data_IF_436130222322
#
_entry.id   IF_436130222322
#
_cell.length_a   1.000
_cell.length_b   1.000
_cell.length_c   1.000
_cell.angle_alpha   90.00
_cell.angle_beta   90.00
_cell.angle_gamma   90.00
#
_symmetry.space_group_name_H-M   'P 1'
#
loop_
_entity.id
_entity.type
_entity.pdbx_description
1 polymer ?
#
# COMPACT_ATOMS: atom_id res chain seq x y z
N UNK A 1 10.32 -1.83 65.51
CA UNK A 1 10.19 -0.93 63.93
C UNK A 1 11.69 -0.79 63.81
N UNK A 2 12.51 -1.82 63.30
CA UNK A 2 14.08 -0.97 62.57
C UNK A 2 13.89 -1.91 61.35
N UNK A 3 13.45 -1.30 60.24
CA UNK A 3 13.75 -1.89 58.62
C UNK A 3 15.31 -1.46 58.81
N UNK A 4 15.82 -2.58 58.59
CA UNK A 4 17.70 -2.99 58.23
C UNK A 4 17.18 -2.69 56.36
N UNK A 5 17.04 -1.79 55.80
CA UNK A 5 17.26 -1.65 54.27
C UNK A 5 19.11 -1.90 54.09
N UNK A 6 19.98 -3.45 54.28
CA UNK A 6 21.05 -2.98 53.69
C UNK A 6 21.32 -2.17 52.64
N UNK A 7 21.21 -1.02 52.71
CA UNK A 7 22.81 -0.29 51.57
C UNK A 7 23.65 -0.28 51.65
N UNK A 8 24.60 -1.39 50.97
CA UNK A 8 26.15 -1.59 50.77
C UNK A 8 27.03 -0.87 50.68
N UNK A 9 27.55 -0.42 51.99
CA UNK A 9 28.56 0.91 52.17
C UNK A 9 28.86 -0.28 53.22
N UNK A 10 30.40 -0.87 53.11
CA UNK A 10 31.80 -0.96 54.13
C UNK A 10 31.26 -1.36 55.16
N UNK A 11 31.69 -2.76 55.98
CA UNK A 11 32.98 -3.13 56.30
C UNK A 11 32.60 -4.44 57.10
N UNK A 12 34.03 -5.27 56.43
CA UNK A 12 34.08 -6.85 57.56
C UNK A 12 33.02 -7.54 57.18
N UNK A 13 33.38 -8.46 56.76
CA UNK A 13 33.89 -9.45 56.13
C UNK A 13 34.31 -10.04 54.83
N UNK A 14 35.06 -9.57 53.51
CA UNK A 14 35.17 -9.63 52.46
C UNK A 14 35.57 -11.29 52.40
N UNK A 15 34.57 -12.37 51.96
CA UNK A 15 35.25 -13.24 51.19
C UNK A 15 35.57 -12.69 49.92
N UNK A 16 36.40 -12.28 49.43
CA UNK A 16 36.67 -12.15 47.93
C UNK A 16 36.07 -12.85 46.81
N UNK A 17 34.77 -12.92 46.38
CA UNK A 17 34.65 -13.57 45.34
C UNK A 17 35.79 -12.93 44.06
N UNK A 18 36.71 -14.00 43.78
CA UNK A 18 37.83 -13.18 43.03
C UNK A 18 36.88 -12.48 41.90
N UNK A 19 37.62 -11.18 42.17
CA UNK A 19 37.05 -10.60 40.91
C UNK A 19 38.23 -10.76 39.90
N UNK A 20 38.45 -12.03 39.16
CA UNK A 20 38.59 -12.40 38.03
C UNK A 20 37.45 -13.11 36.87
N UNK A 21 36.75 -11.80 36.29
CA UNK A 21 35.84 -11.76 35.64
C UNK A 21 36.87 -11.16 34.27
N UNK A 22 38.06 -12.39 34.29
CA UNK A 22 38.07 -12.07 32.52
C UNK A 22 37.83 -13.45 31.61
N UNK A 23 36.60 -13.99 31.69
CA UNK A 23 35.76 -14.23 30.74
C UNK A 23 34.14 -13.50 30.61
N UNK A 24 33.73 -12.69 29.63
CA UNK A 24 33.05 -12.24 29.64
C UNK A 24 31.46 -12.62 29.30
N UNK A 25 31.70 -13.81 30.11
CA UNK A 25 30.33 -14.43 29.59
C UNK A 25 29.31 -15.12 31.14
N UNK A 26 29.48 -14.78 32.28
CA UNK A 26 28.78 -14.49 33.13
C UNK A 26 27.75 -14.16 33.41
N UNK A 27 26.36 -14.69 33.80
CA UNK A 27 25.23 -13.93 34.31
C UNK A 27 24.64 -14.18 35.37
N UNK A 28 23.88 -13.31 36.23
CA UNK A 28 23.02 -13.99 37.69
C UNK A 28 22.00 -14.10 37.28
N UNK A 29 21.80 -15.73 37.61
CA UNK A 29 20.24 -16.10 37.66
C UNK A 29 19.71 -16.31 39.36
N UNK A 30 18.62 -15.59 39.14
CA UNK A 30 17.63 -15.65 40.38
C UNK A 30 17.46 -14.05 40.59
N UNK A 31 16.85 -13.55 42.08
CA UNK A 31 16.84 -12.36 42.29
C UNK A 31 18.20 -11.58 42.71
N UNK A 32 18.06 -10.29 42.28
CA UNK A 32 18.86 -9.63 42.11
C UNK A 32 19.03 -9.37 44.04
N UNK A 33 18.17 -9.22 44.74
CA UNK A 33 18.25 -8.58 46.05
C UNK A 33 17.27 -9.89 47.04
N UNK A 34 17.65 -10.09 47.76
CA UNK A 34 17.06 -10.83 49.09
C UNK A 34 16.87 -10.60 50.11
N UNK A 35 16.21 -10.70 50.61
CA UNK A 35 15.49 -9.76 51.92
C UNK A 35 15.56 -11.05 53.35
N UNK A 36 16.28 -10.74 54.31
CA UNK A 36 15.58 -11.85 55.19
C UNK A 36 14.62 -11.50 56.03
N UNK A 37 13.58 -12.28 56.07
CA UNK A 37 12.23 -12.14 56.76
C UNK A 37 12.49 -12.81 58.14
N UNK A 38 11.66 -12.10 58.90
CA UNK A 38 11.52 -12.00 60.56
C UNK A 38 11.65 -13.69 61.17
N UNK A 39 11.30 -14.52 60.47
CA UNK A 39 11.45 -16.08 61.07
C UNK A 39 12.69 -16.72 60.52
N UNK A 40 14.10 -15.49 60.27
CA UNK A 40 15.63 -16.30 60.11
C UNK A 40 15.55 -16.54 58.65
N UNK A 41 14.53 -16.73 57.52
CA UNK A 41 14.81 -17.55 56.32
C UNK A 41 14.81 -16.33 55.50
N UNK A 42 15.46 -16.52 54.06
CA UNK A 42 15.62 -15.64 53.33
C UNK A 42 14.32 -16.01 52.42
N UNK A 43 14.12 -14.66 52.15
CA UNK A 43 12.54 -14.82 50.98
C UNK A 43 12.85 -15.24 49.95
N UNK A 44 14.33 -15.87 49.24
CA UNK A 44 14.22 -16.30 48.37
C UNK A 44 15.57 -16.46 48.25
N UNK A 45 16.11 -18.02 47.35
CA UNK A 45 17.51 -18.41 47.29
C UNK A 45 18.51 -17.47 46.60
N UNK A 46 19.76 -18.16 47.28
CA UNK A 46 20.68 -17.43 46.46
C UNK A 46 20.92 -17.04 45.16
N UNK A 47 21.39 -15.84 44.38
CA UNK A 47 21.44 -15.74 43.41
C UNK A 47 22.47 -16.72 42.68
N UNK A 48 22.52 -16.94 41.76
CA UNK A 48 23.63 -18.04 41.10
C UNK A 48 24.22 -17.51 39.88
N UNK A 49 25.42 -17.28 40.20
CA UNK A 49 25.88 -17.05 39.20
C UNK A 49 26.45 -17.89 37.53
N UNK A 50 26.24 -18.17 36.58
CA UNK A 50 26.31 -18.88 35.16
C UNK A 50 26.27 -18.59 34.02
N UNK A 51 26.57 -19.42 33.18
CA UNK A 51 27.22 -19.18 31.43
C UNK A 51 25.85 -18.13 31.25
N UNK A 52 25.98 -17.53 30.66
CA UNK A 52 24.64 -16.85 29.72
C UNK A 52 24.25 -17.82 28.75
N UNK A 53 22.97 -18.10 28.78
CA UNK A 53 22.44 -19.58 27.88
C UNK A 53 21.45 -18.93 27.39
N UNK A 54 21.35 -19.34 25.87
CA UNK A 54 19.99 -18.88 25.14
C UNK A 54 18.95 -20.03 24.95
N UNK A 55 17.75 -19.97 25.34
CA UNK A 55 16.85 -20.67 25.46
C UNK A 55 16.48 -21.43 24.21
N UNK A 56 15.87 -22.56 24.05
CA UNK A 56 14.82 -22.97 23.04
C UNK A 56 13.47 -23.31 23.73
N UNK A 57 13.20 -22.61 23.87
CA UNK A 57 11.57 -22.46 24.28
C UNK A 57 10.66 -22.54 22.70
N UNK A 58 9.49 -23.83 22.58
CA UNK A 58 8.63 -24.03 21.59
C UNK A 58 8.46 -24.89 20.63
N UNK A 59 7.69 -26.02 20.17
CA UNK A 59 8.04 -26.48 18.89
C UNK A 59 7.42 -25.27 17.83
N UNK A 60 8.36 -24.59 16.97
CA UNK A 60 8.25 -24.02 15.66
C UNK A 60 7.84 -25.01 15.32
N UNK A 61 6.40 -24.63 14.91
CA UNK A 61 5.61 -25.46 13.61
C UNK A 61 6.26 -25.24 12.31
N UNK A 62 6.75 -26.63 11.52
CA UNK A 62 7.15 -26.83 10.33
C UNK A 62 8.84 -26.36 10.24
N UNK A 63 9.39 -25.63 11.61
CA UNK A 63 10.37 -25.94 11.23
C UNK A 63 11.39 -26.80 11.47
N UNK A 64 12.23 -27.06 10.76
CA UNK A 64 13.39 -27.97 11.18
C UNK A 64 14.98 -27.31 11.38
N UNK A 65 15.89 -27.84 13.03
CA UNK A 65 16.71 -27.00 12.77
C UNK A 65 17.60 -28.13 13.39
N UNK A 66 18.76 -27.32 13.23
CA UNK A 66 20.65 -28.14 13.62
C UNK A 66 21.22 -27.14 14.44
N UNK A 67 21.95 -28.01 15.31
CA UNK A 67 22.45 -26.67 16.24
C UNK A 67 24.03 -27.30 15.98
N UNK A 68 24.92 -26.57 16.28
CA UNK A 68 26.19 -26.34 16.14
C UNK A 68 27.41 -25.90 16.91
N UNK A 69 27.77 -26.11 17.83
CA UNK A 69 28.28 -27.20 17.70
C UNK A 69 27.03 -28.40 18.34
N UNK A 70 27.39 -29.71 17.87
CA UNK A 70 26.23 -31.25 17.94
C UNK A 70 26.32 -30.93 19.18
N UNK A 71 26.15 -30.47 20.42
CA UNK A 71 25.81 -30.80 21.88
C UNK A 71 24.58 -31.12 22.39
N UNK A 72 24.26 -32.19 23.09
CA UNK A 72 22.88 -32.49 24.04
C UNK A 72 23.22 -31.43 25.13
N UNK A 73 22.71 -30.48 25.20
CA UNK A 73 22.82 -29.70 26.68
C UNK A 73 22.76 -28.26 26.47
N UNK A 74 22.45 -27.42 26.74
CA UNK A 74 22.14 -25.81 26.81
C UNK A 74 22.97 -25.37 25.58
N UNK A 75 22.68 -23.83 24.88
CA UNK A 75 22.95 -23.41 24.13
C UNK A 75 24.01 -22.45 24.51
N UNK A 76 25.36 -22.31 24.54
CA UNK A 76 26.23 -21.46 25.28
C UNK A 76 26.51 -20.20 23.96
N UNK A 77 27.14 -19.03 24.46
CA UNK A 77 27.19 -17.81 23.32
C UNK A 77 28.25 -18.57 22.71
N UNK A 78 28.25 -18.30 21.22
CA UNK A 78 29.43 -18.59 20.17
C UNK A 78 29.04 -19.94 19.31
N UNK A 79 27.39 -20.12 20.20
CA UNK A 79 27.15 -21.79 18.97
C UNK A 79 26.02 -20.89 18.41
N UNK A 80 25.28 -21.63 17.09
CA UNK A 80 24.50 -21.50 16.75
C UNK A 80 23.75 -22.04 15.82
N UNK A 81 22.47 -21.94 15.35
CA UNK A 81 21.49 -22.77 14.86
C UNK A 81 21.52 -22.21 13.15
N UNK A 82 21.22 -23.41 12.73
CA UNK A 82 20.45 -23.14 11.23
C UNK A 82 18.99 -23.62 11.03
N UNK A 83 18.53 -23.11 10.42
CA UNK A 83 16.81 -23.84 10.19
C UNK A 83 16.26 -23.90 8.35
N UNK A 84 15.56 -24.89 8.50
CA UNK A 84 15.19 -25.12 7.18
C UNK A 84 13.27 -25.51 7.59
N UNK A 85 12.86 -25.28 6.29
CA UNK A 85 11.25 -25.46 6.90
C UNK A 85 11.08 -27.46 6.43
N UNK A 86 10.25 -27.90 7.13
CA UNK A 86 9.90 -29.10 7.27
C UNK A 86 9.22 -29.58 5.78
N UNK A 87 8.57 -28.59 5.28
CA UNK A 87 7.76 -29.05 3.77
C UNK A 87 8.78 -28.40 2.69
N UNK A 88 8.84 -28.97 1.53
CA UNK A 88 9.41 -28.83 0.79
C UNK A 88 9.05 -27.43 -0.61
N UNK A 89 7.91 -27.14 -0.11
CA UNK A 89 6.57 -26.07 -0.67
C UNK A 89 6.92 -24.71 0.26
N UNK A 90 7.79 -24.74 1.51
CA UNK A 90 7.58 -23.74 2.50
C UNK A 90 8.50 -23.13 2.30
N UNK A 91 8.82 -21.43 2.53
CA UNK A 91 10.03 -20.89 2.27
C UNK A 91 10.41 -20.09 3.95
N UNK A 92 11.38 -20.35 4.21
CA UNK A 92 11.77 -19.29 5.47
C UNK A 92 11.71 -17.77 5.39
N UNK A 93 11.09 -16.67 5.97
CA UNK A 93 11.08 -15.89 6.10
C UNK A 93 12.23 -15.62 7.45
N UNK A 94 12.58 -14.80 7.54
CA UNK A 94 13.88 -15.02 8.65
C UNK A 94 15.30 -15.19 8.30
N UNK A 95 16.65 -14.71 9.29
CA UNK A 95 17.59 -15.83 9.06
C UNK A 95 17.37 -16.94 9.08
N UNK A 96 18.18 -17.76 8.09
CA UNK A 96 18.21 -18.83 8.10
C UNK A 96 19.34 -19.53 9.40
N UNK A 97 20.19 -18.79 9.57
CA UNK A 97 21.00 -19.18 10.49
C UNK A 97 21.17 -17.37 11.64
N UNK A 98 21.05 -18.21 12.70
CA UNK A 98 20.84 -17.37 14.18
C UNK A 98 21.83 -18.24 14.90
N UNK A 99 23.00 -16.96 16.28
CA UNK A 99 24.07 -16.93 17.06
C UNK A 99 23.15 -16.83 17.95
N UNK A 100 24.00 -17.21 19.33
CA UNK A 100 23.91 -17.23 20.61
C UNK A 100 24.96 -16.16 21.11
N UNK A 101 24.03 -15.09 21.36
CA UNK A 101 25.01 -13.99 21.94
C UNK A 101 25.64 -13.87 23.49
N UNK A 102 26.87 -13.11 23.56
CA UNK A 102 27.41 -13.08 25.03
C UNK A 102 26.64 -12.97 25.90
N UNK A 103 25.38 -12.27 25.64
CA UNK A 103 24.41 -12.03 26.90
C UNK A 103 23.19 -12.92 26.84
N UNK A 104 23.34 -13.78 26.32
CA UNK A 104 22.52 -14.71 26.20
C UNK A 104 20.91 -14.61 25.46
N UNK A 105 21.21 -13.70 24.65
CA UNK A 105 20.18 -14.04 23.39
C UNK A 105 20.41 -14.07 22.17
N UNK A 106 19.34 -14.52 21.25
CA UNK A 106 19.78 -14.22 19.89
C UNK A 106 19.89 -13.62 19.22
N UNK A 107 20.87 -13.71 17.97
CA UNK A 107 21.36 -12.49 17.32
C UNK A 107 20.32 -12.39 16.28
N UNK A 108 19.29 -12.60 16.40
CA UNK A 108 17.73 -12.87 15.65
C UNK A 108 16.53 -13.37 16.10
N UNK A 109 15.38 -12.99 15.94
CA UNK A 109 14.33 -13.59 16.02
C UNK A 109 14.62 -14.92 14.81
N UNK A 110 13.84 -15.91 15.70
CA UNK A 110 13.35 -17.36 15.02
C UNK A 110 12.69 -17.05 13.65
N UNK A 111 13.11 -18.19 12.35
CA UNK A 111 12.47 -17.31 11.17
C UNK A 111 11.31 -18.38 11.21
N UNK A 112 10.15 -18.36 10.61
CA UNK A 112 9.24 -18.55 10.06
C UNK A 112 9.17 -19.34 8.86
N UNK A 113 8.64 -20.39 8.50
CA UNK A 113 7.99 -21.11 7.41
C UNK A 113 6.46 -20.56 6.74
N UNK A 114 6.58 -19.91 5.32
CA UNK A 114 5.46 -19.35 5.08
C UNK A 114 5.22 -20.25 3.65
N UNK A 115 3.84 -20.42 3.18
CA UNK A 115 3.78 -21.21 2.33
C UNK A 115 4.59 -20.46 0.87
N UNK A 116 4.89 -21.13 0.21
CA UNK A 116 5.16 -20.81 -0.88
C UNK A 116 4.43 -20.86 -2.07
N UNK A 117 3.99 -19.52 -2.22
CA UNK A 117 3.12 -19.62 -3.79
C UNK A 117 3.95 -19.01 -5.39
N UNK A 118 3.44 -19.30 -6.16
CA UNK A 118 3.99 -17.76 -7.53
C UNK A 118 2.51 -17.23 -7.51
N UNK A 119 2.81 -16.01 -7.41
CA UNK A 119 1.92 -15.03 -7.18
C UNK A 119 2.20 -14.00 -8.68
N UNK A 120 1.25 -13.71 -9.64
CA UNK A 120 1.36 -12.98 -10.85
C UNK A 120 0.50 -11.57 -11.15
N UNK A 121 0.58 -10.77 -11.83
CA UNK A 121 -0.72 -10.16 -12.01
C UNK A 121 -1.08 -9.88 -13.37
N UNK A 122 -2.15 -10.39 -13.96
CA UNK A 122 -2.66 -10.69 -15.08
C UNK A 122 -2.96 -8.45 -16.18
N UNK A 123 -2.66 -8.92 -17.02
CA UNK A 123 -3.27 -7.55 -17.55
C UNK A 123 -4.58 -7.79 -18.38
N UNK A 124 -4.88 -6.62 -18.47
CA UNK A 124 -6.40 -6.55 -18.99
C UNK A 124 -6.77 -7.41 -19.66
N UNK A 125 -5.69 -7.56 -20.83
CA UNK A 125 -5.92 -8.42 -22.17
C UNK A 125 -5.60 -9.88 -22.13
N UNK A 126 -5.57 -10.28 -20.85
CA UNK A 126 -4.92 -11.70 -20.48
C UNK A 126 -6.27 -12.34 -19.53
N UNK A 127 -6.33 -13.53 -19.49
CA UNK A 127 -6.86 -14.41 -19.00
C UNK A 127 -6.29 -15.64 -18.40
N UNK A 128 -6.68 -16.28 -17.18
CA UNK A 128 -6.29 -17.84 -17.00
C UNK A 128 -7.15 -18.74 -16.38
N UNK A 129 -6.69 -20.12 -16.46
CA UNK A 129 -7.34 -21.20 -16.37
C UNK A 129 -7.95 -21.64 -14.72
N UNK A 130 -6.79 -21.12 -13.62
CA UNK A 130 -7.19 -20.18 -12.65
C UNK A 130 -8.23 -19.84 -12.16
N UNK A 131 -9.79 -20.76 -10.94
CA UNK A 131 -10.40 -20.48 -10.66
C UNK A 131 -10.58 -19.63 -9.59
N UNK A 132 -11.27 -18.85 -9.11
CA UNK A 132 -11.83 -18.37 -6.95
C UNK A 132 -10.40 -17.11 -7.16
N UNK A 133 -9.58 -16.65 -7.72
CA UNK A 133 -8.80 -15.56 -7.95
C UNK A 133 -9.36 -14.29 -7.51
N UNK A 134 -8.67 -13.57 -6.38
CA UNK A 134 -9.72 -12.02 -6.23
C UNK A 134 -8.89 -11.35 -7.82
N UNK A 135 -10.56 -10.49 -8.33
CA UNK A 135 -9.24 -10.12 -9.09
C UNK A 135 -9.00 -10.23 -10.62
N UNK A 136 -7.77 -9.53 -10.72
CA UNK A 136 -6.56 -10.15 -11.67
C UNK A 136 -5.25 -10.25 -11.29
N UNK A 137 -4.85 -10.98 -9.87
CA UNK A 137 -4.01 -12.04 -9.09
C UNK A 137 -4.10 -13.20 -9.30
N UNK A 138 -3.21 -14.37 -9.79
CA UNK A 138 -3.45 -15.38 -9.48
C UNK A 138 -2.14 -15.75 -8.34
N UNK A 139 -2.16 -16.80 -7.70
CA UNK A 139 -1.34 -17.00 -6.93
C UNK A 139 -1.92 -19.03 -6.73
N UNK A 140 -0.92 -19.53 -6.90
CA UNK A 140 -0.89 -21.01 -7.13
C UNK A 140 0.55 -21.30 -6.29
N UNK A 141 0.25 -22.72 -6.37
CA UNK A 141 1.44 -23.75 -5.03
C UNK A 141 2.07 -24.33 -6.19
N UNK A 142 3.57 -24.38 -6.19
CA UNK A 142 4.97 -25.00 -6.54
C UNK A 142 3.88 -26.32 -7.00
N UNK A 143 4.15 -26.88 -8.26
CA UNK A 143 3.98 -28.11 -9.35
C UNK A 143 2.68 -27.75 -9.68
N UNK A 144 2.25 -26.83 -10.14
CA UNK A 144 0.90 -26.39 -10.63
C UNK A 144 1.01 -25.85 -11.91
N UNK A 145 0.59 -26.25 -13.02
CA UNK A 145 1.36 -25.28 -14.06
C UNK A 145 -0.43 -24.96 -14.76
N UNK A 146 0.03 -23.34 -15.20
CA UNK A 146 -1.11 -22.32 -15.55
C UNK A 146 -1.39 -22.30 -16.84
N UNK A 147 -2.28 -22.38 -17.00
CA UNK A 147 -2.65 -21.98 -18.60
C UNK A 147 -3.16 -20.27 -19.13
N UNK A 148 -2.12 -19.51 -19.80
CA UNK A 148 -2.56 -18.32 -19.76
C UNK A 148 -3.52 -18.08 -21.35
N UNK A 149 -4.34 -17.55 -21.42
CA UNK A 149 -5.24 -16.93 -22.91
C UNK A 149 -4.85 -15.56 -23.22
N UNK A 150 -4.76 -14.86 -23.93
CA UNK A 150 -5.09 -13.43 -24.51
C UNK A 150 -6.57 -13.45 -24.92
N UNK A 151 -7.10 -12.14 -24.82
CA UNK A 151 -8.40 -11.88 -25.40
C UNK A 151 -8.26 -11.79 -26.64
N UNK A 152 -9.69 -11.30 -27.47
CA UNK A 152 -9.92 -11.38 -28.59
C UNK A 152 -8.60 -10.20 -29.14
N UNK A 153 -7.91 -10.22 -30.23
CA UNK A 153 -7.09 -9.68 -31.11
C UNK A 153 -5.51 -9.13 -30.66
N UNK A 154 -5.14 -9.71 -29.47
CA UNK A 154 -4.04 -9.49 -28.74
C UNK A 154 -3.54 -11.17 -28.72
N UNK A 155 -2.06 -10.65 -28.84
CA UNK A 155 -1.00 -11.72 -29.12
C UNK A 155 0.03 -12.19 -28.05
N UNK A 156 0.44 -13.25 -28.17
CA UNK A 156 1.37 -13.73 -27.01
C UNK A 156 2.62 -13.37 -27.13
N UNK A 157 3.59 -12.68 -26.14
CA UNK A 157 4.88 -12.83 -26.18
C UNK A 157 5.43 -13.17 -25.25
N UNK A 158 6.03 -14.58 -25.49
CA UNK A 158 6.19 -16.01 -24.31
C UNK A 158 5.28 -16.93 -24.34
N UNK A 159 5.68 -17.88 -23.47
CA UNK A 159 5.04 -18.87 -23.07
C UNK A 159 3.47 -19.02 -22.60
N UNK A 160 2.77 -19.44 -23.45
CA UNK A 160 1.68 -19.34 -22.50
C UNK A 160 1.32 -20.39 -21.70
N UNK A 161 2.15 -21.20 -21.41
CA UNK A 161 1.56 -22.41 -20.17
C UNK A 161 3.46 -22.31 -19.15
N UNK A 162 2.80 -21.88 -18.08
CA UNK A 162 4.22 -21.39 -17.06
C UNK A 162 3.55 -22.59 -15.88
N UNK A 163 4.87 -23.10 -15.15
CA UNK A 163 4.53 -24.06 -14.03
C UNK A 163 5.34 -23.40 -12.85
N UNK A 164 4.40 -23.45 -11.77
CA UNK A 164 5.25 -22.53 -10.52
C UNK A 164 6.26 -23.57 -9.97
N UNK A 165 7.35 -23.17 -10.14
CA UNK A 165 8.65 -24.12 -9.05
C UNK A 165 8.92 -24.67 -7.55
N UNK A 166 9.53 -24.63 -7.06
CA UNK A 166 9.33 -25.17 -5.79
C UNK A 166 10.27 -23.69 -5.07
N UNK A 167 10.72 -22.92 -5.94
CA UNK A 167 11.26 -22.01 -5.49
C UNK A 167 10.47 -20.98 -4.98
N UNK A 168 9.52 -21.05 -5.57
CA UNK A 168 7.99 -20.01 -5.94
C UNK A 168 8.55 -19.10 -7.22
N UNK A 169 9.10 -19.51 -7.93
CA UNK A 169 9.01 -18.87 -9.35
C UNK A 169 9.00 -19.48 -10.40
N UNK A 170 8.16 -18.82 -11.08
CA UNK A 170 7.94 -19.45 -12.61
C UNK A 170 8.83 -19.64 -13.66
N UNK A 171 8.68 -21.20 -14.09
CA UNK A 171 9.56 -21.75 -14.79
C UNK A 171 9.83 -21.23 -16.11
N UNK A 172 9.17 -20.22 -16.34
CA UNK A 172 9.37 -19.13 -17.38
C UNK A 172 9.23 -17.79 -16.95
N UNK A 173 9.60 -17.08 -17.84
CA UNK A 173 9.56 -15.19 -17.93
C UNK A 173 7.79 -15.32 -17.96
N UNK A 174 6.97 -14.54 -16.82
CA UNK A 174 5.43 -14.20 -17.41
C UNK A 174 5.25 -13.64 -18.68
N UNK A 175 4.61 -14.45 -19.34
CA UNK A 175 4.12 -13.52 -20.77
C UNK A 175 3.31 -12.53 -20.85
N UNK A 176 3.26 -12.32 -21.48
CA UNK A 176 2.76 -10.62 -21.70
C UNK A 176 1.52 -10.87 -23.19
N UNK A 177 0.13 -10.24 -22.86
CA UNK A 177 -0.39 -10.20 -24.12
C UNK A 177 -0.10 -8.09 -24.83
N UNK A 178 -0.25 -8.38 -25.97
CA UNK A 178 0.32 -7.39 -27.19
C UNK A 178 -1.02 -6.81 -27.55
N UNK A 179 -1.23 -5.87 -28.22
CA UNK A 179 -2.67 -5.66 -28.66
C UNK A 179 -3.69 -6.30 -28.08
N UNK A 180 -5.04 -6.37 -28.84
CA UNK A 180 -6.08 -6.45 -27.83
C UNK A 180 -7.17 -5.45 -29.17
N UNK A 181 -8.36 -5.98 -28.77
CA UNK A 181 -9.47 -4.89 -29.29
C UNK A 181 -10.14 -4.55 -27.97
N UNK A 182 -10.47 -2.98 -27.67
CA UNK A 182 -11.82 -2.48 -27.46
C UNK A 182 -13.58 -2.78 -27.49
N UNK A 183 -13.85 -2.96 -26.67
CA UNK A 183 -15.26 -3.39 -27.20
C UNK A 183 -15.44 -1.41 -27.09
N UNK A 184 -17.15 -0.92 -27.04
CA UNK A 184 -17.63 0.06 -27.62
C UNK A 184 -16.52 1.40 -26.04
N UNK A 185 -16.41 2.66 -26.21
CA UNK A 185 -15.86 3.02 -25.79
C UNK A 185 -16.78 4.20 -24.54
N UNK A 186 -16.27 3.91 -23.13
CA UNK A 186 -17.32 4.07 -21.98
C UNK A 186 -17.86 5.34 -22.14
N UNK A 187 -18.94 5.47 -21.23
CA UNK A 187 -19.54 6.91 -21.13
C UNK A 187 -18.79 7.52 -20.60
N UNK A 188 -19.10 8.87 -20.87
CA UNK A 188 -18.82 9.66 -20.10
C UNK A 188 -19.58 11.10 -19.53
N UNK A 189 -19.64 11.86 -18.39
CA UNK A 189 -19.97 12.75 -18.00
C UNK A 189 -20.41 13.87 -18.76
N UNK A 190 -21.33 14.52 -19.25
CA UNK A 190 -22.06 15.31 -20.00
C UNK A 190 -20.95 15.80 -21.33
N UNK A 191 -20.60 14.24 -21.82
CA UNK A 191 -19.85 14.40 -23.05
C UNK A 191 -20.53 12.94 -24.16
N UNK A 192 -20.82 13.31 -25.21
CA UNK A 192 -20.83 12.29 -26.18
C UNK A 192 -19.74 11.89 -27.10
N UNK A 193 -19.47 10.93 -27.75
CA UNK A 193 -18.98 10.68 -29.31
C UNK A 193 -19.75 11.39 -30.03
N UNK A 194 -18.35 11.95 -30.87
CA UNK A 194 -18.61 13.16 -32.07
C UNK A 194 -19.21 11.94 -33.06
N UNK A 195 -18.99 10.52 -33.37
CA UNK A 195 -19.30 10.11 -34.30
C UNK A 195 -19.76 8.49 -33.80
N UNK A 196 -20.92 7.38 -34.50
CA UNK A 196 -21.34 6.20 -34.28
C UNK A 196 -20.13 5.50 -34.19
N UNK A 197 -20.44 4.93 -32.72
CA UNK A 197 -19.47 4.35 -32.25
C UNK A 197 -19.77 2.59 -33.30
N UNK A 198 -18.13 2.29 -33.00
CA UNK A 198 -18.10 0.85 -33.35
C UNK A 198 -18.43 -0.07 -32.37
N UNK A 199 -18.44 -1.69 -32.60
CA UNK A 199 -18.43 -2.24 -31.61
C UNK A 199 -17.27 -2.55 -31.37
N UNK A 200 -16.41 -2.81 -32.01
CA UNK A 200 -15.09 -3.20 -31.95
C UNK A 200 -14.16 -1.81 -32.74
N UNK A 201 -12.79 -2.12 -31.67
CA UNK A 201 -11.72 -0.81 -31.55
C UNK A 201 -10.26 -1.65 -31.52
N UNK A 202 -9.54 -1.98 -32.76
CA UNK A 202 -8.17 -2.15 -32.98
C UNK A 202 -7.58 -1.08 -31.20
N UNK A 203 -6.20 -2.04 -31.31
CA UNK A 203 -5.02 -1.01 -30.45
C UNK A 203 -4.42 -0.39 -31.46
N UNK A 204 -4.40 1.05 -30.87
CA UNK A 204 -4.47 2.62 -31.61
C UNK A 204 -5.42 3.14 -32.18
N UNK A 205 -6.42 2.44 -32.51
CA UNK A 205 -7.49 3.27 -32.55
C UNK A 205 -7.96 4.43 -31.82
N UNK A 206 -8.59 5.71 -32.33
CA UNK A 206 -9.08 6.42 -31.15
C UNK A 206 -10.47 7.13 -31.17
N UNK A 207 -11.56 7.19 -30.01
CA UNK A 207 -12.65 8.09 -30.52
C UNK A 207 -12.95 9.41 -29.68
N UNK A 208 -13.29 10.45 -31.08
CA UNK A 208 -13.06 11.65 -29.99
C UNK A 208 -14.79 11.99 -29.50
N UNK A 209 -14.74 12.64 -28.30
CA UNK A 209 -15.78 13.20 -28.06
C UNK A 209 -15.62 14.60 -27.83
N UNK A 210 -17.20 15.09 -27.62
CA UNK A 210 -17.78 16.21 -27.57
C UNK A 210 -18.65 16.73 -26.16
N UNK A 211 -17.97 17.73 -25.64
CA UNK A 211 -19.25 17.95 -24.35
C UNK A 211 -20.21 18.52 -24.49
N UNK A 212 -21.42 18.06 -23.84
CA UNK A 212 -22.69 18.42 -24.02
C UNK A 212 -23.29 20.16 -24.18
N UNK A 213 -24.13 20.67 -24.97
CA UNK A 213 -23.93 22.05 -25.10
C UNK A 213 -24.03 22.89 -23.93
N UNK A 214 -23.14 23.95 -23.80
CA UNK A 214 -22.91 24.97 -22.65
C UNK A 214 -21.45 24.44 -21.98
N UNK A 215 -21.51 22.82 -22.00
CA UNK A 215 -20.05 22.35 -21.49
C UNK A 215 -18.60 22.64 -22.29
N UNK A 216 -17.51 22.82 -21.55
CA UNK A 216 -16.20 23.43 -22.12
C UNK A 216 -15.49 21.78 -21.68
N UNK A 217 -14.95 21.41 -22.75
CA UNK A 217 -13.78 20.69 -22.65
C UNK A 217 -12.88 21.17 -22.05
N UNK A 218 -12.20 20.09 -20.87
CA UNK A 218 -11.04 20.85 -20.11
C UNK A 218 -9.56 20.99 -20.98
N UNK A 219 -9.09 21.58 -21.12
CA UNK A 219 -7.45 21.75 -21.35
C UNK A 219 -6.47 21.53 -20.30
N UNK A 220 -6.63 21.33 -19.70
CA UNK A 220 -5.30 20.90 -18.83
C UNK A 220 -4.45 19.43 -19.19
N UNK A 221 -3.21 19.11 -19.11
CA UNK A 221 -2.61 18.26 -19.79
C UNK A 221 -2.93 16.54 -19.31
N UNK A 222 -3.86 16.58 -17.98
CA UNK A 222 -4.31 15.41 -17.67
C UNK A 222 -5.51 14.78 -18.71
N UNK A 223 -6.46 15.57 -19.23
CA UNK A 223 -7.47 15.34 -19.89
C UNK A 223 -7.27 15.43 -21.38
N UNK A 224 -8.42 15.27 -22.26
CA UNK A 224 -7.63 14.85 -23.88
C UNK A 224 -9.22 14.84 -24.48
N UNK A 225 -9.35 15.53 -26.08
CA UNK A 225 -11.06 15.19 -26.50
C UNK A 225 -11.23 13.94 -26.48
N UNK A 226 -10.11 12.88 -26.87
CA UNK A 226 -10.27 11.87 -27.46
C UNK A 226 -10.07 10.55 -26.20
N UNK A 227 -10.21 8.93 -26.40
CA UNK A 227 -9.76 8.31 -26.31
C UNK A 227 -9.47 7.46 -26.71
N UNK A 228 -8.23 6.73 -26.46
CA UNK A 228 -7.17 5.59 -27.48
C UNK A 228 -7.30 4.67 -26.77
N UNK A 229 -7.66 3.34 -27.20
CA UNK A 229 -7.60 1.87 -27.48
C UNK A 229 -6.32 1.35 -27.06
N UNK A 230 -5.71 1.51 -26.23
CA UNK A 230 -4.30 0.58 -25.43
C UNK A 230 -4.47 -0.69 -25.23
N UNK A 231 -4.20 -1.46 -25.72
CA UNK A 231 -4.10 -3.23 -25.30
C UNK A 231 -5.33 -3.75 -24.44
N UNK A 232 -6.52 -3.81 -25.57
CA UNK A 232 -8.09 -3.70 -24.55
C UNK A 232 -8.40 -3.09 -23.79
N UNK A 233 -7.46 -1.63 -24.06
CA UNK A 233 -8.17 -0.80 -22.50
C UNK A 233 -8.42 0.65 -23.21
N UNK A 234 -9.45 0.89 -22.89
CA UNK A 234 -9.44 2.53 -23.39
C UNK A 234 -8.78 3.71 -22.26
N UNK A 235 -7.54 3.67 -23.03
CA UNK A 235 -6.92 5.31 -22.38
C UNK A 235 -6.89 6.68 -22.74
N UNK A 236 -7.17 7.74 -21.53
CA UNK A 236 -7.43 9.10 -22.09
C UNK A 236 -8.28 9.82 -20.42
N UNK A 237 -8.71 10.40 -20.43
CA UNK A 237 -9.47 11.35 -19.79
C UNK A 237 -10.41 12.63 -20.17
N UNK A 238 -11.28 11.87 -20.38
CA UNK A 238 -12.12 13.30 -20.78
C UNK A 238 -12.85 14.11 -19.56
N UNK A 239 -12.90 14.95 -19.45
CA UNK A 239 -13.48 16.30 -18.48
C UNK A 239 -14.16 17.15 -19.17
N UNK A 240 -15.28 17.52 -18.52
CA UNK A 240 -16.27 18.42 -19.45
C UNK A 240 -16.95 19.55 -17.91
N UNK A 241 -16.10 20.69 -18.16
CA UNK A 241 -16.21 21.71 -17.45
C UNK A 241 -17.83 22.39 -17.58
N UNK A 242 -18.36 22.98 -16.39
CA UNK A 242 -19.38 23.55 -16.33
C UNK A 242 -20.04 24.66 -16.53
N UNK A 243 -21.00 24.59 -17.32
CA UNK A 243 -21.27 26.25 -17.43
C UNK A 243 -22.17 26.76 -15.79
N UNK A 244 -21.63 27.81 -15.61
CA UNK A 244 -22.53 28.69 -14.60
C UNK A 244 -23.40 29.08 -15.21
N UNK A 245 -24.86 28.71 -14.28
CA UNK A 245 -25.95 29.35 -14.31
C UNK A 245 -26.29 30.44 -13.54
N UNK A 246 -26.82 31.36 -14.25
CA UNK A 246 -27.14 32.58 -13.15
C UNK A 246 -28.66 33.37 -13.83
N UNK A 247 -29.72 32.54 -12.80
CA UNK A 247 -31.28 33.19 -13.05
C UNK A 247 -31.37 34.82 -12.91
N UNK A 248 -32.41 34.88 -13.30
CA UNK A 248 -33.25 36.54 -13.06
C UNK A 248 -33.28 36.62 -11.99
N UNK A 249 -34.13 35.64 -11.03
CA UNK A 249 -33.93 36.41 -9.47
C UNK A 249 -33.07 36.17 -9.17
N UNK A 250 -31.78 35.29 -9.02
CA UNK A 250 -30.78 35.90 -8.30
C UNK A 250 -29.99 37.14 -8.75
N UNK A 251 -29.98 37.34 -9.80
CA UNK A 251 -29.31 39.20 -10.29
C UNK A 251 -30.31 40.23 -9.82
N UNK A 252 -31.98 40.06 -9.74
CA UNK A 252 -32.74 40.83 -8.78
C UNK A 252 -32.71 40.77 -7.77
N UNK A 253 -32.10 40.04 -6.87
CA UNK A 253 -31.83 39.74 -5.49
C UNK A 253 -30.49 40.64 -4.52
N UNK A 254 -29.57 40.55 -5.91
CA UNK A 254 -28.53 41.13 -6.17
C UNK A 254 -28.42 42.74 -6.48
N UNK A 255 -29.40 42.92 -6.60
CA UNK A 255 -29.72 44.63 -7.22
C UNK A 255 -28.71 44.77 -8.59
N UNK A 256 -28.50 43.05 -9.14
CA UNK A 256 -27.73 43.92 -10.40
C UNK A 256 -28.29 43.26 -11.98
N UNK A 257 -27.67 43.56 -13.27
CA UNK A 257 -28.39 43.03 -14.32
C UNK A 257 -26.70 42.87 -15.25
N UNK A 258 -27.13 42.16 -16.32
CA UNK A 258 -25.74 42.25 -17.11
C UNK A 258 -25.58 43.43 -18.24
N UNK A 259 -24.28 43.62 -18.19
CA UNK A 259 -24.36 44.97 -18.44
C UNK A 259 -24.64 45.20 -20.47
N UNK A 260 -24.74 43.84 -20.92
CA UNK A 260 -24.46 43.74 -21.92
C UNK A 260 -25.00 42.15 -22.23
N UNK A 261 -26.40 42.48 -23.18
CA UNK A 261 -26.72 41.11 -23.09
C UNK A 261 -28.66 40.88 -23.20
N UNK A 262 -29.04 39.94 -23.35
CA UNK A 262 -30.66 39.76 -22.89
C UNK A 262 -30.40 39.80 -21.34
N UNK A 263 -31.68 40.26 -20.38
CA UNK A 263 -31.77 40.06 -19.18
C UNK A 263 -32.20 38.26 -18.86
N UNK A 264 -32.35 37.74 -19.41
CA UNK A 264 -33.21 36.16 -19.76
C UNK A 264 -31.94 35.22 -18.86
N UNK A 265 -32.28 33.94 -18.22
CA UNK A 265 -31.46 33.07 -17.46
C UNK A 265 -30.31 32.64 -18.58
N UNK A 266 -28.85 33.36 -17.54
CA UNK A 266 -27.98 33.16 -18.53
C UNK A 266 -26.94 32.05 -17.87
N UNK A 267 -26.64 31.25 -19.37
CA UNK A 267 -25.54 30.21 -19.20
C UNK A 267 -24.52 30.24 -19.84
N UNK A 268 -23.14 30.53 -19.19
CA UNK A 268 -21.79 31.16 -19.22
C UNK A 268 -21.11 30.27 -19.25
N UNK A 269 -20.48 29.83 -20.53
CA UNK A 269 -19.22 28.37 -20.87
C UNK A 269 -18.58 29.03 -19.20
N UNK A 270 -17.35 27.96 -19.37
CA UNK A 270 -16.10 27.98 -18.38
C UNK A 270 -15.17 28.85 -19.20
N UNK A 271 -14.62 29.51 -18.36
CA UNK A 271 -13.62 31.03 -18.64
C UNK A 271 -14.09 32.18 -19.56
N UNK A 272 -15.73 31.91 -19.42
CA UNK A 272 -16.37 33.10 -20.28
C UNK A 272 -16.94 34.39 -19.41
N UNK A 273 -16.37 35.67 -19.67
CA UNK A 273 -16.57 36.75 -18.71
C UNK A 273 -17.57 37.22 -18.94
N UNK A 274 -18.48 38.39 -17.79
CA UNK A 274 -19.57 39.03 -17.78
C UNK A 274 -19.53 39.88 -16.88
N UNK A 275 -19.49 41.13 -17.62
CA UNK A 275 -19.96 42.17 -17.00
C UNK A 275 -21.04 42.73 -16.37
N UNK A 276 -21.10 42.70 -15.41
CA UNK A 276 -22.42 43.01 -14.57
C UNK A 276 -22.62 44.62 -14.52
N UNK A 277 -23.49 45.10 -14.22
CA UNK A 277 -23.77 46.62 -13.90
C UNK A 277 -25.47 46.98 -13.17
N UNK A 278 -24.79 47.71 -12.28
CA UNK A 278 -26.34 47.75 -11.32
C UNK A 278 -27.55 48.16 -11.52
N UNK A 279 -28.96 47.82 -11.11
CA UNK A 279 -30.17 47.67 -11.30
C UNK A 279 -30.90 49.71 -11.57
N UNK A 280 -30.08 49.77 -10.44
CA UNK A 280 -30.51 50.99 -10.07
C UNK A 280 -29.23 52.37 -10.57
N UNK A 281 -29.35 53.10 -11.09
CA UNK A 281 -28.32 53.88 -11.35
C UNK A 281 -27.68 54.97 -9.64
N UNK A 282 -28.24 54.55 -8.89
CA UNK A 282 -27.91 55.45 -7.68
C UNK A 282 -27.02 54.55 -6.63
N UNK A 283 -26.74 53.51 -7.09
CA UNK A 283 -26.12 52.00 -6.04
C UNK A 283 -25.10 52.01 -6.84
N UNK A 284 -24.47 51.58 -6.02
CA UNK A 284 -22.63 51.24 -6.21
C UNK A 284 -22.44 49.56 -5.87
N UNK A 285 -21.56 49.13 -7.09
CA UNK A 285 -21.27 47.67 -6.86
C UNK A 285 -20.38 47.28 -6.03
N UNK A 286 -20.16 46.74 -5.20
CA UNK A 286 -19.76 45.64 -4.52
C UNK A 286 -19.14 44.81 -4.73
N UNK A 287 -17.70 44.09 -4.94
CA UNK A 287 -17.27 43.62 -5.22
C UNK A 287 -16.67 43.83 -6.78
N UNK A 288 -16.04 42.66 -7.76
CA UNK A 288 -15.76 42.19 -8.77
C UNK A 288 -16.97 43.13 -10.24
N UNK A 289 -17.22 43.52 -11.03
CA UNK A 289 -18.00 43.82 -11.78
C UNK A 289 -17.50 43.08 -12.87
N UNK A 290 -16.59 42.68 -13.43
CA UNK A 290 -16.46 41.28 -14.14
C UNK A 290 -16.16 40.05 -13.66
N UNK A 291 -17.21 39.10 -13.63
CA UNK A 291 -17.16 37.72 -13.26
C UNK A 291 -16.44 37.10 -14.51
N UNK A 292 -16.21 35.64 -13.82
CA UNK A 292 -15.82 34.67 -14.77
C UNK A 292 -15.96 33.02 -14.35
N UNK A 293 -16.48 32.62 -15.55
CA UNK A 293 -17.16 31.42 -14.60
C UNK A 293 -16.36 30.18 -14.63
N UNK A 294 -15.96 29.88 -13.37
CA UNK A 294 -15.10 28.38 -13.12
C UNK A 294 -15.59 27.54 -12.29
N UNK A 295 -15.57 26.43 -13.79
CA UNK A 295 -16.52 25.27 -13.63
C UNK A 295 -17.64 24.78 -12.69
N UNK A 296 -18.87 25.51 -13.26
CA UNK A 296 -19.87 25.86 -12.69
C UNK A 296 -19.86 27.05 -11.64
N UNK A 297 -18.89 27.58 -11.24
CA UNK A 297 -19.09 28.11 -9.70
C UNK A 297 -18.55 29.99 -10.91
N UNK A 298 -19.42 30.99 -10.11
CA UNK A 298 -19.36 32.29 -10.40
C UNK A 298 -19.86 33.14 -9.41
N UNK A 299 -18.73 33.81 -9.02
CA UNK A 299 -18.98 34.91 -7.52
C UNK A 299 -19.61 35.91 -8.09
N UNK A 300 -21.26 36.25 -8.03
CA UNK A 300 -21.79 37.20 -7.99
C UNK A 300 -21.60 38.73 -7.31
N UNK A 301 -21.35 39.56 -8.01
CA UNK A 301 -21.32 41.11 -6.92
C UNK A 301 -22.35 41.48 -6.73
N UNK A 302 -22.63 42.64 -5.49
CA UNK A 302 -23.99 43.10 -5.26
C UNK A 302 -23.77 44.25 -5.52
N UNK A 303 -25.19 45.14 -5.54
CA UNK A 303 -25.05 46.59 -5.22
C UNK A 303 -26.36 47.04 -4.09
N UNK A 304 -25.20 47.88 -3.58
CA UNK A 304 -25.59 48.56 -2.14
C UNK A 304 -25.90 50.41 -2.41
#
# INVERSE_FOLDING_TARGET
MKNFKIFLFLLLTIMDVPTNAEDGNMMMYGHRSIECLSNGKWDNPYPKCGVAMCPINTPVQNLKFERFPDIEGPIKPGHWMTFSCTEPWMKLKGQNEITCLVNGEWSSAFPRCEETTCAANLTVNMRSDVEGQPGREISVKPGHTVTLSCVRGAQFQGQNKITCRSNGEWDAPFPKCVGGICGPPPNVDNADTIYMQKTEYSSGERVEYRCFDKYTMDDRPSYSSYMTCQDAEWTGKIYCLKPCSVTLDTMNEKGIKVKYGPPRKLFSPHKDQILFACLRENERMKGNSKQICNDGTMTLPECV
#
